data_IF_651630536035
#
_entry.id   IF_651630536035
#
_cell.length_a   1.000
_cell.length_b   1.000
_cell.length_c   1.000
_cell.angle_alpha   90.00
_cell.angle_beta   90.00
_cell.angle_gamma   90.00
#
_symmetry.space_group_name_H-M   'P 1'
#
loop_
_entity.id
_entity.type
_entity.pdbx_description
1 polymer ?
#
# COMPACT_ATOMS: atom_id res chain seq x y z
N UNK A 1 -54.67 -63.34 -53.93
CA UNK A 1 -55.21 -62.10 -53.65
C UNK A 1 -53.66 -61.52 -52.87
N UNK A 2 -52.51 -61.06 -53.04
CA UNK A 2 -51.61 -61.06 -52.19
C UNK A 2 -52.12 -59.48 -51.67
N UNK A 3 -51.59 -58.69 -50.67
CA UNK A 3 -51.31 -57.22 -50.25
C UNK A 3 -50.38 -57.36 -49.92
N UNK A 4 -49.65 -56.46 -50.49
CA UNK A 4 -47.87 -56.01 -49.96
C UNK A 4 -48.07 -55.00 -48.97
N UNK A 5 -47.71 -54.83 -47.90
CA UNK A 5 -47.52 -54.01 -47.03
C UNK A 5 -45.67 -53.27 -47.07
N UNK A 6 -46.26 -51.77 -47.55
CA UNK A 6 -45.36 -50.95 -47.36
C UNK A 6 -44.51 -50.33 -46.31
N UNK A 7 -43.45 -50.68 -45.88
CA UNK A 7 -43.05 -50.04 -43.99
C UNK A 7 -42.52 -49.04 -44.37
N UNK A 8 -42.91 -47.72 -44.48
CA UNK A 8 -41.75 -46.26 -44.55
C UNK A 8 -41.27 -46.47 -43.33
N UNK A 9 -40.11 -46.39 -43.31
CA UNK A 9 -38.99 -45.82 -42.21
C UNK A 9 -38.37 -44.58 -42.41
N UNK A 10 -38.80 -43.34 -41.42
CA UNK A 10 -38.91 -42.37 -41.21
C UNK A 10 -37.99 -41.89 -40.19
N UNK A 11 -36.60 -41.71 -41.36
CA UNK A 11 -35.33 -41.20 -40.17
C UNK A 11 -35.36 -40.14 -39.65
N UNK A 12 -35.33 -39.55 -38.39
CA UNK A 12 -35.57 -38.79 -37.89
C UNK A 12 -34.36 -37.88 -37.55
N UNK A 13 -33.49 -37.23 -38.69
CA UNK A 13 -31.97 -36.30 -38.40
C UNK A 13 -32.80 -35.40 -36.89
N UNK A 14 -31.90 -36.14 -36.01
CA UNK A 14 -31.67 -35.42 -34.56
C UNK A 14 -31.00 -34.19 -35.01
N UNK A 15 -30.84 -32.87 -35.31
CA UNK A 15 -29.51 -31.82 -35.33
C UNK A 15 -29.15 -31.89 -33.67
N UNK A 16 -28.25 -32.26 -33.36
CA UNK A 16 -27.91 -31.81 -32.31
C UNK A 16 -27.20 -30.08 -32.28
N UNK A 17 -27.89 -29.25 -31.77
CA UNK A 17 -27.69 -28.08 -31.40
C UNK A 17 -26.63 -27.90 -30.31
N UNK A 18 -25.02 -28.03 -30.36
CA UNK A 18 -24.23 -27.92 -29.58
C UNK A 18 -24.12 -26.10 -29.36
N UNK A 19 -24.65 -25.62 -28.07
CA UNK A 19 -24.55 -24.21 -27.61
C UNK A 19 -23.35 -23.73 -27.44
N UNK A 20 -23.01 -22.41 -28.41
CA UNK A 20 -21.85 -22.25 -28.66
C UNK A 20 -21.54 -21.14 -27.90
N UNK A 21 -20.61 -22.14 -26.39
CA UNK A 21 -20.29 -20.84 -25.04
C UNK A 21 -19.70 -19.42 -26.00
N UNK A 22 -20.47 -18.39 -26.62
CA UNK A 22 -20.13 -16.81 -26.76
C UNK A 22 -19.20 -16.92 -25.33
N UNK A 23 -18.22 -17.22 -25.79
CA UNK A 23 -17.06 -16.33 -24.74
C UNK A 23 -17.65 -15.12 -25.40
N UNK A 24 -17.91 -14.39 -24.15
CA UNK A 24 -18.15 -13.05 -23.94
C UNK A 24 -16.44 -12.44 -23.74
N UNK A 25 -16.30 -11.37 -24.50
CA UNK A 25 -15.22 -11.35 -24.38
C UNK A 25 -15.22 -9.80 -23.64
N UNK A 26 -14.49 -9.48 -22.20
CA UNK A 26 -14.69 -9.32 -21.44
C UNK A 26 -14.34 -7.75 -21.64
N UNK A 27 -15.02 -7.14 -21.66
CA UNK A 27 -14.57 -5.49 -22.12
C UNK A 27 -14.13 -5.18 -20.78
N UNK A 28 -12.85 -4.82 -20.67
CA UNK A 28 -12.49 -4.35 -19.64
C UNK A 28 -12.31 -2.69 -19.65
N UNK A 29 -12.42 -1.55 -19.03
CA UNK A 29 -12.16 -0.56 -19.19
C UNK A 29 -11.48 -0.14 -18.05
N UNK A 30 -10.87 1.67 -18.11
CA UNK A 30 -9.39 1.84 -16.98
C UNK A 30 -8.33 1.19 -17.19
N UNK A 31 -7.63 0.90 -16.24
CA UNK A 31 -5.97 -0.06 -15.78
C UNK A 31 -6.42 -1.09 -16.04
N UNK A 32 -7.29 -1.54 -15.95
CA UNK A 32 -7.16 -3.28 -17.04
C UNK A 32 -7.15 -2.81 -18.11
N UNK A 33 -7.67 -2.19 -18.49
CA UNK A 33 -8.20 -1.98 -20.59
C UNK A 33 -6.44 -1.78 -20.14
N UNK A 34 -5.51 -0.80 -20.19
CA UNK A 34 -4.65 0.26 -20.17
C UNK A 34 -3.51 -0.43 -20.46
N UNK A 35 -3.42 -2.06 -19.31
CA UNK A 35 -2.42 -3.07 -18.82
C UNK A 35 -2.63 -4.00 -19.96
N UNK A 36 -4.01 -4.24 -20.48
CA UNK A 36 -4.43 -5.18 -21.50
C UNK A 36 -3.59 -4.72 -22.45
N UNK A 37 -3.80 -3.69 -23.18
CA UNK A 37 -3.42 -3.03 -23.98
C UNK A 37 -1.90 -2.84 -24.36
N UNK A 38 -1.31 -1.81 -23.24
CA UNK A 38 0.25 -1.98 -23.30
C UNK A 38 0.84 -3.50 -22.79
N UNK A 39 0.26 -4.33 -22.30
CA UNK A 39 1.37 -5.07 -21.29
C UNK A 39 2.30 -4.65 -20.52
N UNK A 40 2.14 -3.23 -19.99
CA UNK A 40 2.79 -2.64 -19.17
C UNK A 40 2.25 -2.71 -17.21
N UNK A 41 2.76 -2.64 -16.77
CA UNK A 41 1.79 -2.41 -14.90
C UNK A 41 2.78 -1.22 -14.52
N UNK A 42 2.43 -0.51 -14.04
CA UNK A 42 3.46 0.85 -13.51
C UNK A 42 2.92 1.02 -12.12
N UNK A 43 3.74 0.43 -11.34
CA UNK A 43 4.30 0.59 -9.86
C UNK A 43 5.01 1.49 -9.16
N UNK A 44 3.70 2.33 -8.61
CA UNK A 44 4.72 3.46 -7.73
C UNK A 44 4.99 3.25 -6.82
N UNK A 45 6.55 3.68 -6.34
CA UNK A 45 7.13 3.26 -5.03
C UNK A 45 7.83 4.13 -4.43
N UNK A 46 7.97 4.10 -2.64
CA UNK A 46 8.91 4.79 -2.21
C UNK A 46 10.10 4.42 -2.03
N UNK A 47 11.16 5.50 -1.82
CA UNK A 47 12.46 5.19 -1.65
C UNK A 47 13.15 5.49 -0.28
N UNK A 48 12.61 5.81 0.04
CA UNK A 48 12.29 6.33 1.79
C UNK A 48 11.83 5.50 2.89
N UNK A 49 10.73 4.83 3.28
CA UNK A 49 9.70 4.39 3.87
C UNK A 49 9.85 3.22 4.25
N UNK A 50 11.49 2.65 4.54
CA UNK A 50 10.97 1.06 5.25
C UNK A 50 11.17 1.23 6.50
N UNK A 51 10.44 -0.01 6.74
CA UNK A 51 10.19 -1.25 5.56
C UNK A 51 8.95 -1.69 4.90
N UNK A 52 8.48 -0.46 4.45
CA UNK A 52 7.23 -1.26 3.79
C UNK A 52 7.50 -0.36 2.49
N UNK A 53 7.90 0.57 1.65
CA UNK A 53 8.58 0.63 0.40
C UNK A 53 9.81 1.58 0.39
N UNK A 54 10.69 1.26 0.10
CA UNK A 54 12.46 1.40 0.01
C UNK A 54 12.75 1.10 -1.29
N UNK A 55 14.23 1.59 -1.59
CA UNK A 55 15.20 1.20 -2.26
C UNK A 55 15.86 0.93 -1.78
N UNK A 56 16.12 -0.59 -1.92
CA UNK A 56 17.77 -1.55 -1.48
C UNK A 56 18.90 -1.24 -1.68
N UNK A 57 20.18 -1.67 -1.38
CA UNK A 57 21.27 -1.39 -1.27
C UNK A 57 21.75 -1.26 -3.37
N UNK A 58 21.03 -2.21 -3.90
CA UNK A 58 21.17 -2.62 -5.04
C UNK A 58 20.22 -2.02 -5.86
N UNK A 59 19.64 -0.83 -5.26
CA UNK A 59 19.17 0.23 -6.14
C UNK A 59 17.55 -0.70 -6.80
N UNK A 60 17.37 -1.50 -6.14
CA UNK A 60 15.85 -2.12 -6.43
C UNK A 60 14.12 -1.60 -5.31
N UNK A 61 13.47 -1.46 -6.05
CA UNK A 61 12.21 -1.79 -5.25
C UNK A 61 12.07 -2.52 -4.47
N UNK A 62 12.03 -2.40 -3.09
CA UNK A 62 11.65 -3.22 -1.75
C UNK A 62 11.09 -3.20 -0.64
N UNK A 63 10.48 -3.99 0.20
CA UNK A 63 9.57 -3.54 1.17
C UNK A 63 8.20 -4.39 1.74
N UNK A 64 7.33 -4.03 2.38
CA UNK A 64 6.37 -5.19 2.70
C UNK A 64 5.14 -4.08 1.81
N UNK A 65 5.08 -3.53 1.45
CA UNK A 65 3.78 -2.74 0.41
C UNK A 65 4.47 -2.83 -1.06
N UNK A 66 5.91 -3.30 -1.65
CA UNK A 66 6.07 -3.64 -2.53
C UNK A 66 5.83 -4.66 -3.42
N UNK A 67 6.06 -5.80 -2.20
CA UNK A 67 5.70 -7.23 -2.33
C UNK A 67 4.10 -7.34 -2.26
N UNK A 68 3.15 -6.79 -1.65
CA UNK A 68 2.14 -6.68 -1.98
C UNK A 68 1.47 -6.85 -3.52
N UNK A 69 2.08 -5.57 -3.80
CA UNK A 69 1.87 -5.30 -5.41
C UNK A 69 2.48 -6.64 -6.10
N UNK A 70 3.37 -6.69 -5.90
CA UNK A 70 3.75 -8.12 -6.35
C UNK A 70 2.98 -9.22 -6.49
N UNK A 71 2.02 -9.26 -5.60
CA UNK A 71 1.15 -10.68 -5.52
C UNK A 71 -0.14 -9.91 -6.76
N UNK A 72 -0.40 -8.77 -6.29
CA UNK A 72 -1.54 -8.13 -7.17
C UNK A 72 -0.98 -8.43 -8.77
N UNK A 73 0.13 -7.80 -9.20
CA UNK A 73 0.72 -7.69 -10.40
C UNK A 73 0.23 -9.76 -11.13
N UNK A 74 0.74 -10.75 -10.21
CA UNK A 74 0.71 -11.74 -9.90
C UNK A 74 -0.86 -12.53 -10.25
N UNK A 75 -1.32 -11.87 -9.61
CA UNK A 75 -3.38 -12.09 -10.07
C UNK A 75 -3.73 -10.98 -11.32
N UNK A 76 -3.25 -9.93 -11.31
CA UNK A 76 -3.73 -9.04 -12.81
C UNK A 76 -3.15 -10.01 -13.69
N UNK A 77 -2.46 -10.33 -14.01
CA UNK A 77 -1.29 -11.30 -14.75
C UNK A 77 -2.36 -12.68 -15.36
N UNK A 78 -3.00 -13.44 -14.50
CA UNK A 78 -3.88 -14.17 -14.81
C UNK A 78 -5.20 -13.81 -14.49
N UNK A 79 -5.47 -13.21 -14.06
CA UNK A 79 -6.75 -12.25 -14.82
C UNK A 79 -7.31 -12.35 -15.98
N UNK A 80 -5.66 -11.76 -17.01
CA UNK A 80 -5.90 -11.27 -18.26
C UNK A 80 -5.76 -12.47 -19.28
N UNK A 81 -5.36 -13.27 -18.17
CA UNK A 81 -4.38 -14.61 -19.65
C UNK A 81 -3.60 -14.36 -20.19
N UNK A 82 -2.93 -13.45 -19.19
CA UNK A 82 -1.58 -13.12 -20.76
C UNK A 82 -0.18 -13.63 -19.93
N UNK A 83 0.56 -14.24 -20.69
CA UNK A 83 1.76 -14.87 -20.45
C UNK A 83 2.81 -13.94 -19.80
N UNK A 84 2.51 -12.50 -20.38
CA UNK A 84 3.53 -11.64 -20.21
C UNK A 84 2.75 -10.22 -19.87
N UNK A 85 3.02 -9.68 -18.44
CA UNK A 85 2.68 -8.55 -18.32
C UNK A 85 4.29 -8.01 -17.03
N UNK A 86 4.62 -6.76 -18.33
CA UNK A 86 5.94 -6.39 -17.66
C UNK A 86 5.69 -5.42 -16.65
N UNK A 87 6.30 -5.48 -15.33
CA UNK A 87 6.06 -4.84 -14.29
C UNK A 87 6.99 -3.71 -14.28
N UNK A 88 6.43 -2.38 -14.11
CA UNK A 88 7.61 -1.21 -14.07
C UNK A 88 7.50 -0.46 -12.85
N UNK A 89 8.70 -0.37 -11.99
CA UNK A 89 8.78 0.69 -10.80
C UNK A 89 9.15 2.23 -11.48
N UNK A 90 8.28 3.17 -10.12
CA UNK A 90 8.54 4.06 -10.77
C UNK A 90 8.42 4.84 -9.21
N UNK A 91 9.44 5.62 -9.31
CA UNK A 91 9.59 6.34 -8.41
C UNK A 91 8.77 7.43 -7.74
N UNK A 92 8.22 7.20 -7.01
CA UNK A 92 7.21 8.50 -6.18
C UNK A 92 7.70 9.15 -4.68
N UNK A 93 7.76 10.50 -4.66
CA UNK A 93 7.42 11.33 -3.66
C UNK A 93 6.30 11.35 -2.06
N UNK A 94 6.15 11.79 -1.33
CA UNK A 94 5.32 11.77 -0.55
C UNK A 94 3.96 12.57 -1.35
N UNK A 95 4.58 13.93 -1.66
CA UNK A 95 3.77 14.96 -2.15
C UNK A 95 3.08 14.22 -3.37
N UNK A 96 3.69 13.48 -4.43
CA UNK A 96 3.67 13.09 -5.71
C UNK A 96 2.67 12.28 -6.21
N UNK A 97 2.44 11.10 -5.18
CA UNK A 97 2.41 9.75 -4.97
C UNK A 97 0.31 9.79 -5.56
N UNK A 98 -0.23 11.09 -4.92
CA UNK A 98 -1.24 10.80 -5.16
C UNK A 98 -1.74 11.78 -6.86
N UNK A 99 -1.01 12.48 -7.24
CA UNK A 99 -1.03 13.06 -8.36
C UNK A 99 -0.50 12.14 -9.56
N UNK A 100 0.54 11.62 -9.68
CA UNK A 100 0.79 10.44 -10.01
C UNK A 100 -0.25 9.43 -10.57
N UNK A 101 -0.79 8.83 -9.61
CA UNK A 101 -2.06 8.11 -9.65
C UNK A 101 -3.04 9.03 -10.58
N UNK A 102 -3.57 10.08 -9.99
CA UNK A 102 -4.65 10.76 -11.10
C UNK A 102 -4.08 11.18 -12.61
N UNK A 103 -2.72 11.24 -12.94
CA UNK A 103 -2.25 11.64 -13.88
C UNK A 103 -2.22 9.98 -14.89
N UNK A 104 -2.61 9.00 -14.46
CA UNK A 104 -1.79 8.07 -14.66
C UNK A 104 -0.30 7.50 -15.07
N UNK A 105 0.70 8.55 -14.35
CA UNK A 105 2.02 8.32 -14.27
C UNK A 105 2.35 6.81 -13.64
N UNK A 106 1.57 6.38 -12.85
CA UNK A 106 1.32 4.97 -12.17
C UNK A 106 0.15 4.63 -12.24
N UNK A 107 -0.17 3.05 -12.14
CA UNK A 107 -1.42 2.31 -11.96
C UNK A 107 -1.74 2.29 -10.49
N UNK A 108 -0.72 1.93 -9.95
CA UNK A 108 -0.79 1.88 -8.23
C UNK A 108 -0.34 2.23 -7.59
N UNK A 109 0.12 2.89 -6.15
CA UNK A 109 0.76 3.15 -5.60
C UNK A 109 1.12 2.11 -4.33
N UNK A 110 2.47 2.03 -3.93
CA UNK A 110 2.95 0.78 -3.46
C UNK A 110 3.69 1.56 -2.04
N UNK A 111 3.23 2.12 -1.11
CA UNK A 111 3.78 3.13 0.00
C UNK A 111 3.73 2.91 1.10
N UNK A 112 3.67 3.72 1.60
CA UNK A 112 2.68 3.70 2.99
C UNK A 112 1.81 5.41 3.23
N UNK A 113 0.59 5.19 2.56
CA UNK A 113 0.22 5.72 2.51
C UNK A 113 -1.41 5.28 3.11
N UNK A 114 -2.08 6.47 4.07
CA UNK A 114 -2.70 6.72 4.69
C UNK A 114 -4.19 7.03 4.40
N UNK A 115 -4.87 5.86 4.54
CA UNK A 115 -6.42 6.13 4.16
C UNK A 115 -7.06 7.16 4.67
N UNK A 116 -7.66 8.08 3.86
CA UNK A 116 -8.52 9.36 4.58
C UNK A 116 -9.31 9.93 3.45
N UNK A 117 -10.44 10.67 3.76
CA UNK A 117 -11.69 11.12 3.18
C UNK A 117 -11.41 11.96 2.53
N UNK A 118 -10.17 13.18 2.32
CA UNK A 118 -9.75 14.12 1.80
C UNK A 118 -9.09 13.46 0.38
N UNK A 119 -8.40 12.66 0.55
CA UNK A 119 -8.13 11.70 -0.53
C UNK A 119 -8.84 10.64 -1.03
N UNK A 120 -9.61 10.21 -0.54
CA UNK A 120 -10.51 9.61 -1.47
C UNK A 120 -11.33 10.15 -2.81
N UNK A 121 -11.68 11.63 -2.24
CA UNK A 121 -12.05 12.95 -2.89
C UNK A 121 -11.40 12.67 -4.35
N UNK A 122 -9.83 12.24 -4.83
CA UNK A 122 -9.47 12.06 -5.49
C UNK A 122 -8.65 10.85 -5.95
N UNK A 123 -8.49 9.74 -5.34
CA UNK A 123 -8.30 8.62 -5.20
C UNK A 123 -9.35 7.55 -5.08
N UNK A 124 -9.02 6.40 -5.46
CA UNK A 124 -9.41 5.43 -4.15
C UNK A 124 -8.40 4.25 -3.36
N UNK A 125 -9.15 3.40 -2.28
CA UNK A 125 -7.63 2.57 -1.99
C UNK A 125 -8.15 0.99 -2.18
N UNK A 126 -6.98 0.42 -1.90
CA UNK A 126 -7.26 -1.26 -2.14
C UNK A 126 -8.07 -1.10 -0.27
N UNK A 127 -8.80 -2.83 -0.06
CA UNK A 127 -8.24 -3.14 1.08
C UNK A 127 -7.44 -2.76 2.23
N UNK A 128 -7.43 -2.55 3.67
CA UNK A 128 -5.99 -2.27 4.44
C UNK A 128 -5.25 -3.14 4.01
N UNK A 129 -3.86 -2.21 3.99
CA UNK A 129 -2.80 -3.31 4.08
C UNK A 129 -1.82 -3.41 5.12
N UNK A 130 -1.85 -2.43 6.56
CA UNK A 130 -1.27 -1.83 7.47
C UNK A 130 -2.08 -1.33 8.04
N UNK A 131 -1.61 -1.40 9.36
CA UNK A 131 -2.21 -0.04 10.71
C UNK A 131 -0.71 0.46 11.49
N UNK A 132 -0.66 1.81 11.61
CA UNK A 132 0.51 2.20 12.39
C UNK A 132 -0.29 3.82 13.31
N UNK A 133 0.62 4.03 14.12
CA UNK A 133 -0.02 5.73 14.36
C UNK A 133 1.41 6.33 14.09
N UNK A 134 1.02 7.66 14.26
CA UNK A 134 2.22 8.77 13.70
C UNK A 134 2.68 9.04 15.54
N UNK A 135 4.50 8.91 15.49
CA UNK A 135 5.47 8.89 16.35
C UNK A 135 6.24 9.78 16.05
N UNK A 136 7.20 9.82 17.73
CA UNK A 136 7.95 11.11 17.48
C UNK A 136 10.03 10.32 17.71
N UNK A 137 10.39 10.65 17.15
CA UNK A 137 12.18 9.91 17.07
C UNK A 137 13.04 11.31 17.59
N UNK A 138 13.78 11.27 18.44
CA UNK A 138 14.55 11.90 18.94
C UNK A 138 15.68 11.37 19.18
N UNK A 139 17.14 12.19 19.31
CA UNK A 139 18.29 11.94 19.60
C UNK A 139 17.91 11.69 21.21
N UNK A 140 18.34 10.86 21.85
CA UNK A 140 18.48 9.76 23.23
C UNK A 140 19.10 10.62 24.10
N UNK A 141 19.80 11.71 23.92
CA UNK A 141 20.55 13.01 24.86
C UNK A 141 19.36 13.94 25.00
N UNK A 142 18.10 14.06 24.17
CA UNK A 142 17.39 15.08 24.00
C UNK A 142 16.50 15.29 25.21
N UNK A 143 16.50 13.88 25.99
CA UNK A 143 15.49 13.21 26.58
C UNK A 143 14.07 13.98 26.36
N UNK A 144 13.62 13.86 25.51
CA UNK A 144 12.01 13.62 24.53
C UNK A 144 11.17 12.30 25.12
N UNK A 145 11.10 11.92 25.83
CA UNK A 145 10.15 10.55 25.83
C UNK A 145 8.58 10.64 25.80
N UNK A 146 7.82 12.18 25.95
CA UNK A 146 6.53 12.30 25.63
C UNK A 146 5.93 13.47 24.76
N UNK A 147 4.91 13.82 24.69
CA UNK A 147 4.70 14.56 23.32
C UNK A 147 4.92 16.28 24.61
N UNK A 148 4.74 16.22 25.81
CA UNK A 148 4.69 17.28 26.42
C UNK A 148 6.08 17.94 26.26
N UNK A 149 7.24 17.22 26.08
CA UNK A 149 8.40 16.93 25.86
C UNK A 149 8.88 18.06 24.77
N UNK A 150 8.36 17.95 24.01
CA UNK A 150 8.17 18.94 22.75
C UNK A 150 8.21 21.04 22.89
N UNK A 151 7.68 20.48 24.17
CA UNK A 151 7.21 22.45 23.92
C UNK A 151 8.98 23.10 23.90
N UNK A 152 8.63 24.24 23.28
CA UNK A 152 9.61 25.07 22.33
C UNK A 152 10.65 24.03 21.69
N UNK A 153 10.17 22.93 21.15
CA UNK A 153 11.09 22.03 20.64
C UNK A 153 11.03 22.42 18.85
N UNK A 154 11.57 22.10 18.02
CA UNK A 154 11.60 22.31 16.22
C UNK A 154 11.42 20.46 16.20
N UNK A 155 10.49 20.47 15.64
CA UNK A 155 9.88 18.95 14.99
C UNK A 155 9.79 18.66 13.65
N UNK A 156 10.83 18.74 12.62
CA UNK A 156 10.77 18.15 11.86
C UNK A 156 9.51 17.01 11.04
N UNK A 157 8.83 17.37 9.96
CA UNK A 157 7.53 16.46 9.62
C UNK A 157 8.12 16.78 7.75
N UNK A 158 7.38 15.39 7.46
CA UNK A 158 8.13 14.97 6.33
C UNK A 158 6.90 15.71 5.17
N UNK A 159 6.41 16.42 3.86
CA UNK A 159 5.89 17.42 3.22
C UNK A 159 5.20 15.99 2.68
N UNK A 160 3.86 16.76 2.32
CA UNK A 160 2.65 15.41 2.04
C UNK A 160 2.50 14.47 2.59
N UNK A 161 2.56 14.24 4.25
CA UNK A 161 2.13 13.33 4.46
C UNK A 161 0.89 13.87 5.86
N UNK A 162 -0.10 13.25 5.98
CA UNK A 162 -0.86 13.15 6.87
C UNK A 162 -0.23 13.70 9.02
N UNK A 163 1.05 13.47 9.12
CA UNK A 163 2.07 13.82 10.15
C UNK A 163 1.81 15.36 10.63
N UNK A 164 1.63 16.05 9.49
CA UNK A 164 2.07 17.41 9.83
C UNK A 164 0.72 17.84 10.25
N UNK A 165 -0.78 17.37 9.79
CA UNK A 165 -2.21 18.45 10.63
C UNK A 165 -2.30 17.46 11.57
N UNK A 166 -1.85 16.50 12.11
CA UNK A 166 -2.25 15.39 12.45
C UNK A 166 -1.05 15.99 13.99
N UNK A 167 0.00 16.12 14.19
CA UNK A 167 0.76 16.25 14.85
C UNK A 167 0.03 18.21 15.27
N UNK A 168 0.18 18.45 14.58
CA UNK A 168 -0.22 20.32 14.69
C UNK A 168 -1.74 20.31 15.55
N UNK A 169 -2.67 18.91 15.41
CA UNK A 169 -3.69 19.17 15.97
C UNK A 169 -3.49 18.82 17.09
N UNK A 170 -2.64 17.45 17.72
CA UNK A 170 -2.38 16.99 18.63
C UNK A 170 -1.76 17.96 19.79
N UNK A 171 -0.63 19.07 19.29
CA UNK A 171 0.01 19.69 20.42
C UNK A 171 -0.87 20.99 20.15
N UNK A 172 -1.89 21.55 19.41
CA UNK A 172 -2.73 22.64 19.89
C UNK A 172 -3.85 22.00 20.77
N UNK A 173 -4.48 20.59 20.44
CA UNK A 173 -5.40 20.16 21.96
C UNK A 173 -4.69 20.08 23.17
N UNK A 174 -3.48 19.79 23.01
CA UNK A 174 -2.72 19.84 24.64
C UNK A 174 -1.77 21.12 25.14
N UNK A 175 -2.27 22.53 24.24
CA UNK A 175 -1.14 23.48 24.79
C UNK A 175 -0.17 23.17 24.40
N UNK A 176 0.56 22.43 23.87
CA UNK A 176 2.10 21.80 23.33
C UNK A 176 2.60 23.06 22.34
N UNK A 177 3.15 24.51 23.01
CA UNK A 177 4.29 25.05 22.03
C UNK A 177 5.35 24.44 21.38
N UNK A 178 4.98 23.86 20.03
CA UNK A 178 6.12 23.30 19.13
C UNK A 178 6.50 24.26 17.58
N UNK A 179 7.41 24.21 17.64
CA UNK A 179 8.11 24.91 15.97
C UNK A 179 7.67 23.58 14.72
N UNK A 180 6.88 23.50 13.92
CA UNK A 180 6.71 22.42 12.82
C UNK A 180 7.70 22.57 11.92
N UNK A 181 8.59 22.32 11.31
CA UNK A 181 9.99 22.54 10.18
C UNK A 181 9.26 21.70 9.18
N UNK A 182 9.44 21.90 8.27
CA UNK A 182 8.80 21.09 7.08
C UNK A 182 10.15 20.47 6.20
N UNK A 183 9.97 18.73 6.30
CA UNK A 183 11.35 18.63 5.69
C UNK A 183 11.17 18.01 4.47
N UNK A 184 11.75 17.72 3.13
CA UNK A 184 11.52 17.35 2.14
C UNK A 184 11.31 15.52 1.69
N UNK A 185 12.55 15.19 3.02
CA UNK A 185 12.67 13.71 2.37
C UNK A 185 12.83 13.68 3.65
N UNK A 186 12.67 11.77 4.21
CA UNK A 186 13.28 11.52 5.42
C UNK A 186 14.88 11.81 5.69
N UNK A 187 15.69 11.33 4.36
CA UNK A 187 16.97 11.72 4.68
C UNK A 187 17.64 12.72 5.21
N UNK A 188 16.86 13.69 4.75
CA UNK A 188 16.47 15.26 5.12
C UNK A 188 16.50 15.53 6.39
N UNK A 189 15.51 14.88 6.79
CA UNK A 189 14.73 15.03 8.27
C UNK A 189 16.14 14.31 9.35
N UNK A 190 16.22 13.11 9.17
CA UNK A 190 17.51 12.59 9.75
C UNK A 190 18.60 12.82 9.84
N UNK A 191 19.26 14.06 8.83
CA UNK A 191 20.00 14.56 9.12
C UNK A 191 20.12 16.03 9.86
N UNK A 192 19.26 16.59 9.64
CA UNK A 192 18.73 17.97 10.32
C UNK A 192 18.57 17.00 12.09
N UNK A 193 18.10 16.30 12.43
CA UNK A 193 17.94 15.74 13.95
C UNK A 193 19.16 15.49 14.03
N UNK A 194 20.31 15.09 13.21
CA UNK A 194 21.80 14.42 13.58
C UNK A 194 22.32 15.67 14.35
N UNK A 195 22.53 16.46 13.29
CA UNK A 195 23.34 17.74 13.20
C UNK A 195 22.16 18.55 14.41
N UNK A 196 21.36 18.67 14.83
CA UNK A 196 20.55 19.43 15.78
C UNK A 196 19.87 20.23 15.72
N UNK A 197 19.43 21.00 14.16
CA UNK A 197 18.78 21.33 13.66
C UNK A 197 17.44 21.64 13.91
N UNK A 198 16.82 20.25 13.91
CA UNK A 198 15.38 19.99 14.60
C UNK A 198 15.73 18.81 16.09
N UNK A 199 14.94 18.84 17.00
CA UNK A 199 15.20 18.07 18.12
C UNK A 199 14.57 17.33 18.01
N UNK A 200 13.46 16.85 17.17
CA UNK A 200 12.82 16.06 17.34
C UNK A 200 11.89 15.62 15.36
N UNK A 201 12.10 14.52 14.71
CA UNK A 201 11.40 13.98 13.95
C UNK A 201 9.70 13.10 13.78
N UNK A 202 8.87 13.37 13.37
CA UNK A 202 7.79 13.16 13.71
C UNK A 202 7.20 12.73 12.14
N UNK A 203 7.08 11.53 12.68
CA UNK A 203 6.48 10.36 11.42
C UNK A 203 5.73 9.26 11.49
N UNK A 204 5.23 8.59 10.80
CA UNK A 204 4.48 6.95 11.14
C UNK A 204 5.61 5.96 11.97
N UNK A 205 5.20 5.54 12.81
CA UNK A 205 5.69 4.85 13.92
C UNK A 205 6.92 3.89 13.03
N UNK A 206 6.36 2.94 12.69
CA UNK A 206 6.72 1.52 11.68
C UNK A 206 7.83 2.25 10.61
N UNK A 207 8.03 3.61 10.40
CA UNK A 207 8.57 4.07 9.07
C UNK A 207 9.94 4.55 9.74
N UNK A 208 9.81 4.83 11.26
CA UNK A 208 10.49 5.75 12.20
C UNK A 208 11.68 4.49 12.71
N UNK A 209 11.04 3.39 12.88
CA UNK A 209 11.75 1.86 13.44
C UNK A 209 12.36 1.71 11.88
N UNK A 210 12.34 1.87 11.14
CA UNK A 210 12.66 1.86 9.45
C UNK A 210 14.09 2.62 9.53
N UNK A 211 14.04 4.01 9.76
CA UNK A 211 15.14 4.50 10.13
C UNK A 211 16.39 4.55 11.17
N UNK A 212 15.86 4.17 12.22
CA UNK A 212 16.81 3.60 13.51
C UNK A 212 17.64 2.37 12.94
N UNK A 213 17.15 1.66 12.09
CA UNK A 213 17.28 0.11 12.00
C UNK A 213 18.64 0.23 10.74
N UNK A 214 18.34 1.24 9.91
CA UNK A 214 19.15 1.66 8.80
C UNK A 214 20.07 2.78 9.33
N UNK A 215 20.11 3.43 10.59
CA UNK A 215 21.13 4.45 11.15
C UNK A 215 22.51 3.40 11.22
N UNK A 216 24.05 4.45 11.34
CA UNK A 216 24.71 3.82 11.42
C UNK A 216 25.18 3.29 12.81
N UNK A 217 24.49 4.18 13.95
CA UNK A 217 24.41 3.87 15.00
C UNK A 217 22.80 3.97 16.11
N UNK A 218 22.21 3.15 15.75
CA UNK A 218 20.70 2.95 16.50
C UNK A 218 20.47 3.57 17.73
N UNK A 219 21.43 3.04 18.40
CA UNK A 219 21.32 3.66 20.03
C UNK A 219 21.46 4.67 20.42
N UNK A 220 21.82 5.91 19.14
CA UNK A 220 21.85 7.65 18.95
C UNK A 220 20.53 7.81 19.38
N UNK A 221 19.53 6.94 19.27
CA UNK A 221 18.03 7.43 18.67
C UNK A 221 17.30 7.12 20.28
N UNK A 222 15.95 7.82 20.41
CA UNK A 222 15.15 7.67 21.21
C UNK A 222 13.42 7.57 20.35
N UNK A 223 13.27 6.53 20.29
CA UNK A 223 11.74 6.86 20.01
C UNK A 223 10.64 6.45 21.03
N UNK A 224 9.83 7.84 20.76
CA UNK A 224 8.76 7.72 21.57
C UNK A 224 7.48 6.79 21.33
N UNK A 225 7.15 5.88 22.80
CA UNK A 225 6.65 4.53 22.60
C UNK A 225 5.04 4.97 22.10
N UNK A 226 4.15 6.05 22.64
CA UNK A 226 2.73 6.29 22.88
C UNK A 226 2.62 6.79 20.97
N UNK A 227 1.68 7.07 20.61
CA UNK A 227 1.12 7.72 19.16
C UNK A 227 0.03 8.55 19.11
N UNK A 228 0.65 9.48 18.43
CA UNK A 228 -0.83 10.67 18.40
C UNK A 228 -1.60 10.42 17.39
N UNK A 229 -1.55 9.78 16.63
CA UNK A 229 -2.37 9.45 15.37
C UNK A 229 -3.04 7.93 14.93
N UNK A 230 -4.15 7.86 14.31
CA UNK A 230 -3.95 6.61 13.67
C UNK A 230 -4.08 6.71 12.22
N UNK A 231 -2.77 5.44 11.66
CA UNK A 231 -2.92 5.84 10.54
C UNK A 231 -2.83 4.43 9.90
N UNK A 232 -4.04 3.93 9.15
CA UNK A 232 -4.49 3.12 8.17
C UNK A 232 -4.01 3.52 7.24
N UNK A 233 -3.70 2.07 6.55
CA UNK A 233 -2.56 2.20 5.25
C UNK A 233 -3.29 1.39 3.94
N UNK A 234 -3.81 2.02 2.82
CA UNK A 234 -4.04 1.09 2.14
C UNK A 234 -3.48 1.32 0.71
N UNK A 235 -2.79 0.59 -0.19
CA UNK A 235 -2.69 0.85 -1.71
C UNK A 235 -3.42 2.00 -2.80
N UNK A 236 -2.78 2.73 -2.85
CA UNK A 236 -3.46 3.92 -3.69
C UNK A 236 -4.13 3.64 -5.39
N UNK A 237 -5.16 3.34 -5.48
CA UNK A 237 -5.46 3.26 -7.12
C UNK A 237 -6.59 4.59 -7.63
N UNK A 238 -6.45 4.45 -8.83
CA UNK A 238 -7.30 5.35 -10.13
C UNK A 238 -8.61 5.65 -9.09
N UNK A 239 -9.52 6.74 -8.65
CA UNK A 239 -10.50 7.06 -8.49
C UNK A 239 -11.73 6.47 -9.68
N UNK A 240 -12.57 5.32 -9.00
CA UNK A 240 -14.02 4.76 -10.08
C UNK A 240 -13.02 4.02 -11.07
N UNK A 241 -12.21 3.45 -10.38
CA UNK A 241 -11.34 2.41 -11.08
C UNK A 241 -12.06 0.58 -10.47
N UNK A 242 -13.92 0.63 -10.71
CA UNK A 242 -13.92 -0.57 -9.74
C UNK A 242 -13.13 -1.75 -9.94
N UNK A 243 -13.43 -2.21 -11.21
CA UNK A 243 -12.50 -3.83 -12.04
C UNK A 243 -11.48 -3.72 -11.38
N UNK A 244 -10.52 -2.69 -11.78
CA UNK A 244 -8.94 -3.03 -11.09
C UNK A 244 -9.38 -2.70 -9.59
N UNK A 245 -9.86 -1.53 -9.03
CA UNK A 245 -9.76 -2.71 -7.38
C UNK A 245 -9.83 -3.65 -7.11
N UNK A 246 -11.28 -3.95 -7.37
CA UNK A 246 -11.90 -5.63 -7.26
C UNK A 246 -10.60 -6.86 -7.30
N UNK A 247 -9.75 -6.73 -8.81
CA UNK A 247 -9.16 -7.50 -8.62
C UNK A 247 -7.65 -7.21 -8.02
N UNK A 248 -7.53 -5.80 -7.58
CA UNK A 248 -6.57 -5.52 -6.33
C UNK A 248 -6.66 -6.39 -4.98
N UNK A 249 -8.15 -6.11 -5.05
CA UNK A 249 -8.60 -6.53 -3.47
C UNK A 249 -8.44 -7.83 -3.27
N UNK A 250 -9.03 -8.76 -4.62
CA UNK A 250 -9.31 -10.28 -4.29
C UNK A 250 -7.92 -10.91 -4.45
N UNK A 251 -6.92 -9.93 -4.91
CA UNK A 251 -5.22 -10.34 -4.43
C UNK A 251 -5.31 -10.51 -2.80
N UNK A 252 -5.35 -8.95 -2.27
CA UNK A 252 -5.08 -9.13 -0.96
C UNK A 252 -6.05 -9.93 0.05
N UNK A 253 -7.45 -9.94 -0.18
CA UNK A 253 -7.95 -10.99 0.74
C UNK A 253 -7.74 -12.53 -0.02
N UNK A 254 -7.11 -12.45 -0.87
CA UNK A 254 -6.67 -14.03 -0.96
C UNK A 254 -5.37 -14.12 -0.05
N UNK A 255 -4.46 -13.52 0.07
CA UNK A 255 -2.99 -13.50 0.99
C UNK A 255 -3.89 -13.28 2.25
N UNK A 256 -5.37 -12.53 2.98
CA UNK A 256 -5.28 -12.85 3.75
C UNK A 256 -6.19 -13.84 4.17
N UNK A 257 -6.83 -14.86 3.93
CA UNK A 257 -7.42 -16.00 3.76
C UNK A 257 -6.32 -17.09 3.74
N UNK A 258 -5.29 -16.86 3.04
CA UNK A 258 -4.31 -18.32 3.09
C UNK A 258 -3.24 -17.95 4.05
N UNK A 259 -3.38 -17.24 5.08
CA UNK A 259 -2.38 -17.01 5.70
C UNK A 259 -0.93 -16.56 5.32
N UNK A 260 -0.86 -16.25 4.02
CA UNK A 260 0.79 -16.10 3.11
C UNK A 260 1.03 -14.49 3.13
N UNK A 261 0.35 -13.75 4.05
CA UNK A 261 0.11 -12.35 4.20
C UNK A 261 1.51 -12.78 5.48
N UNK A 262 1.10 -13.54 6.44
CA UNK A 262 2.19 -13.71 7.68
C UNK A 262 3.85 -13.90 6.99
N UNK A 263 3.80 -14.27 6.64
CA UNK A 263 5.28 -14.88 5.56
C UNK A 263 5.65 -13.31 5.11
N UNK A 264 5.01 -12.51 4.38
CA UNK A 264 5.30 -11.19 3.91
C UNK A 264 5.63 -10.50 5.64
N UNK A 265 4.78 -10.63 5.95
CA UNK A 265 5.01 -9.64 7.40
C UNK A 265 5.92 -10.16 7.76
N UNK A 266 6.53 -11.28 7.89
CA UNK A 266 7.80 -11.91 8.35
C UNK A 266 8.78 -11.26 8.37
N UNK A 267 9.05 -11.77 6.63
CA UNK A 267 10.23 -11.29 6.04
C UNK A 267 10.31 -9.90 6.01
N UNK A 268 9.66 -9.39 6.34
CA UNK A 268 10.12 -7.09 6.34
C UNK A 268 10.06 -6.80 8.18
N UNK A 269 8.86 -7.05 8.67
CA UNK A 269 8.70 -6.65 9.85
C UNK A 269 9.07 -7.44 11.20
N UNK A 270 8.63 -8.39 10.98
CA UNK A 270 9.18 -9.60 12.18
C UNK A 270 10.14 -10.25 12.11
N UNK A 271 10.95 -10.18 10.79
CA UNK A 271 12.56 -10.12 11.23
C UNK A 271 12.84 -9.01 11.99
N UNK A 272 12.87 -8.18 12.61
CA UNK A 272 13.51 -7.14 13.30
C UNK A 272 12.77 -6.76 14.51
N UNK A 273 11.93 -7.93 14.96
CA UNK A 273 11.30 -8.38 16.51
C UNK A 273 10.33 -7.62 16.61
N UNK A 274 9.41 -6.84 15.64
CA UNK A 274 8.02 -6.43 16.31
C UNK A 274 7.02 -7.61 15.86
N UNK A 275 6.46 -7.68 16.91
CA UNK A 275 5.21 -8.90 16.47
C UNK A 275 4.08 -7.97 16.17
N UNK A 276 2.87 -8.47 15.03
CA UNK A 276 1.66 -7.68 14.75
C UNK A 276 0.78 -7.62 16.21
N UNK A 277 0.72 -6.25 16.20
CA UNK A 277 -0.54 -5.65 17.41
C UNK A 277 -1.42 -5.57 16.87
N UNK A 278 -2.61 -6.29 18.12
CA UNK A 278 -4.11 -6.46 18.05
C UNK A 278 -5.06 -6.16 16.69
N UNK A 279 -4.82 -4.92 16.63
CA UNK A 279 -5.35 -3.85 15.37
C UNK A 279 -4.74 -4.59 14.48
N UNK A 280 -4.18 -4.08 13.87
CA UNK A 280 -3.16 -5.07 12.87
C UNK A 280 -3.87 -6.68 12.52
N UNK A 281 -3.48 -7.61 13.19
CA UNK A 281 -4.22 -8.47 13.98
C UNK A 281 -5.91 -9.08 13.24
N UNK A 282 -6.57 -7.70 13.88
CA UNK A 282 -7.71 -7.80 14.19
C UNK A 282 -8.06 -7.21 12.20
N UNK A 283 -7.69 -6.54 11.89
CA UNK A 283 -7.73 -5.55 10.55
C UNK A 283 -7.35 -7.29 9.01
N UNK A 284 -5.92 -7.62 9.10
CA UNK A 284 -5.91 -9.03 8.79
C UNK A 284 -7.34 -9.40 8.45
N UNK A 285 -8.13 -10.13 10.31
CA UNK A 285 -8.88 -10.99 10.24
C UNK A 285 -10.28 -10.22 8.95
N UNK A 286 -10.73 -8.97 9.41
CA UNK A 286 -11.70 -8.04 9.02
C UNK A 286 -11.88 -8.37 7.45
N UNK A 287 -10.60 -8.25 7.18
CA UNK A 287 -10.08 -8.37 5.36
C UNK A 287 -9.93 -9.72 4.31
N UNK A 288 -10.36 -10.15 5.49
CA UNK A 288 -10.70 -11.89 4.48
C UNK A 288 -11.95 -12.18 4.10
N UNK A 289 -12.46 -11.08 3.21
CA UNK A 289 -13.27 -11.58 2.62
C UNK A 289 -13.41 -12.54 1.38
N UNK A 290 -14.73 -13.45 1.60
CA UNK A 290 -15.02 -14.38 1.13
C UNK A 290 -15.35 -14.68 -0.52
N UNK A 291 -15.06 -15.96 -1.07
CA UNK A 291 -15.42 -15.56 -2.77
C UNK A 291 -16.97 -15.64 -3.42
#
# INVERSE_FOLDING_TARGET
MKLSSYTAMLLLNAILITPSSDLVAQDFEGTLEKISRTGEFLIGYRTDASPLSYENAEGQPSGYSVDLCRRIAARIKAHLGKRTIETKFVRVTSDERISAIVTGKIDIECGSTTVTLSRQEQVDFTLLTFVTGGSVLSLAKNGIQDMSDLAGKKVGVLEGTTTIEQLRNHLQQNLIDAEIVIVRDRKEGMKQLDRGDIEAFASDQIVLIGQIIEAINPNRYSLMNETFSYEPYGLVVRRNDADFRLIANSALAQLYRSGQHIEIYNKWIGRIGIRPPPILVAMYQLNTIPE
#
